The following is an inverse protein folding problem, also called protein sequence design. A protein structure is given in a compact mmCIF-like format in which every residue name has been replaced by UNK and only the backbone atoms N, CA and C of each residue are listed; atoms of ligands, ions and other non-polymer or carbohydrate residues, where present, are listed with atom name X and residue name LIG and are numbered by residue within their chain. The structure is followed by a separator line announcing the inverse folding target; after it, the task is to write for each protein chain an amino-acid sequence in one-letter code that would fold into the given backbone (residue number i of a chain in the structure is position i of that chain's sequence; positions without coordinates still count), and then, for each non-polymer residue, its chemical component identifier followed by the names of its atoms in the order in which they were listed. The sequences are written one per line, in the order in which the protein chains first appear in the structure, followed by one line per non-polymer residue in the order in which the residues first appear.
data_IF_627236513198
#
_entry.id   IF_627236513198
#
_cell.length_a   1.000
_cell.length_b   1.000
_cell.length_c   1.000
_cell.angle_alpha   90.00
_cell.angle_beta   90.00
_cell.angle_gamma   90.00
#
_symmetry.space_group_name_H-M   'P 1'
#
loop_
_entity.id
_entity.type
_entity.pdbx_description
1 polymer ?
#
# COMPACT_ATOMS: atom_id res chain seq x y z
N UNK A 1 64.58 11.48 40.91
CA UNK A 1 64.58 10.20 41.89
C UNK A 1 63.07 9.68 41.59
N UNK A 2 63.10 8.70 40.85
CA UNK A 2 61.88 7.90 40.53
C UNK A 2 62.01 6.74 41.08
N UNK A 3 61.51 6.29 42.38
CA UNK A 3 61.48 5.00 42.95
C UNK A 3 60.18 3.81 42.14
N UNK A 4 61.01 3.34 41.47
CA UNK A 4 60.00 2.31 41.05
C UNK A 4 59.26 0.83 41.84
N UNK A 5 58.17 0.83 42.79
CA UNK A 5 57.99 0.25 43.77
C UNK A 5 58.09 -1.35 43.00
N UNK A 6 58.21 -2.18 43.01
CA UNK A 6 57.98 -3.41 42.51
C UNK A 6 56.64 -4.34 43.45
N UNK A 7 55.83 -3.36 43.02
CA UNK A 7 53.92 -4.25 43.57
C UNK A 7 53.41 -5.04 41.85
N UNK A 8 53.11 -5.95 42.33
CA UNK A 8 52.51 -6.63 41.14
C UNK A 8 51.34 -6.50 40.81
N UNK A 9 51.43 -5.54 39.66
CA UNK A 9 50.52 -5.14 38.37
C UNK A 9 50.04 -6.36 37.81
N UNK A 10 48.88 -6.77 38.10
CA UNK A 10 47.92 -7.18 38.06
C UNK A 10 47.88 -6.41 36.74
N UNK A 11 48.35 -6.89 35.30
CA UNK A 11 47.92 -5.89 34.08
C UNK A 11 46.41 -7.01 34.27
N UNK A 12 45.09 -5.98 34.30
CA UNK A 12 44.21 -6.60 33.51
C UNK A 12 44.10 -6.13 32.18
N UNK A 13 44.56 -7.58 31.47
CA UNK A 13 44.33 -7.30 30.16
C UNK A 13 43.10 -6.62 29.35
N UNK A 14 42.88 -6.43 29.70
CA UNK A 14 41.51 -5.12 28.91
C UNK A 14 41.07 -5.97 27.66
N UNK A 15 40.94 -7.28 27.11
CA UNK A 15 40.51 -8.08 26.38
C UNK A 15 39.19 -7.00 25.62
N UNK A 16 39.51 -6.23 25.10
CA UNK A 16 38.72 -5.59 24.23
C UNK A 16 38.21 -6.69 23.47
N UNK A 17 36.95 -7.08 23.69
CA UNK A 17 36.14 -8.28 23.25
C UNK A 17 35.74 -7.63 21.66
N UNK A 18 36.61 -7.79 20.62
CA UNK A 18 36.42 -7.62 19.43
C UNK A 18 35.95 -9.01 18.85
N UNK A 19 34.47 -8.57 17.84
CA UNK A 19 33.97 -9.42 17.01
C UNK A 19 35.10 -10.29 16.23
N UNK A 20 35.13 -11.89 16.25
CA UNK A 20 36.15 -12.31 15.36
C UNK A 20 35.74 -12.62 13.93
N UNK A 21 36.29 -12.11 12.77
CA UNK A 21 36.42 -11.83 11.75
C UNK A 21 35.19 -13.42 11.25
N UNK A 22 35.32 -14.36 12.03
CA UNK A 22 34.27 -15.51 11.41
C UNK A 22 33.05 -15.15 11.57
N UNK A 23 32.70 -14.40 13.41
CA UNK A 23 31.70 -14.59 13.98
C UNK A 23 30.70 -13.46 13.06
N UNK A 24 31.42 -12.50 12.29
CA UNK A 24 30.63 -11.01 11.53
C UNK A 24 30.29 -12.39 10.45
N UNK A 25 31.58 -12.91 9.77
CA UNK A 25 30.71 -13.78 8.41
C UNK A 25 29.84 -14.50 8.73
N UNK A 26 29.47 -15.44 9.72
CA UNK A 26 27.99 -15.99 9.92
C UNK A 26 27.34 -15.07 9.74
N UNK A 27 26.90 -14.37 10.98
CA UNK A 27 26.03 -13.34 11.07
C UNK A 27 25.85 -13.02 9.45
N UNK A 28 26.55 -12.09 8.64
CA UNK A 28 26.20 -11.71 7.13
C UNK A 28 25.94 -13.03 6.49
N UNK A 29 26.10 -14.03 6.59
CA UNK A 29 25.30 -15.12 5.49
C UNK A 29 24.25 -15.54 5.98
N UNK A 30 23.70 -15.73 7.55
CA UNK A 30 22.54 -15.27 7.61
C UNK A 30 21.29 -14.90 7.49
N UNK A 31 22.33 -13.41 7.95
CA UNK A 31 21.15 -12.22 7.33
C UNK A 31 20.83 -12.38 5.76
N UNK A 32 21.80 -12.50 4.78
CA UNK A 32 21.84 -12.64 3.59
C UNK A 32 20.57 -13.60 2.71
N UNK A 33 20.85 -15.05 3.65
CA UNK A 33 19.81 -16.08 3.61
C UNK A 33 18.15 -15.65 3.83
N UNK A 34 18.13 -15.15 5.20
CA UNK A 34 17.36 -14.44 5.42
C UNK A 34 16.38 -13.61 4.35
N UNK A 35 17.09 -12.40 4.16
CA UNK A 35 16.80 -11.27 3.45
C UNK A 35 16.43 -11.62 2.03
N UNK A 36 16.84 -13.22 1.09
CA UNK A 36 16.65 -13.73 0.18
C UNK A 36 14.88 -14.16 -0.14
N UNK A 37 14.69 -14.60 0.98
CA UNK A 37 13.21 -15.42 1.45
C UNK A 37 12.38 -14.04 1.24
N UNK A 38 13.10 -13.44 2.57
CA UNK A 38 11.91 -12.05 3.22
C UNK A 38 11.75 -11.26 2.09
N UNK A 39 12.36 -10.41 0.80
CA UNK A 39 11.77 -9.81 -0.03
C UNK A 39 10.48 -10.37 -0.78
N UNK A 40 10.92 -11.61 -1.53
CA UNK A 40 9.32 -12.42 -1.97
C UNK A 40 7.87 -12.33 -1.28
N UNK A 41 8.38 -12.98 0.29
CA UNK A 41 7.15 -12.50 0.95
C UNK A 41 6.88 -11.52 1.08
N UNK A 42 7.50 -10.33 1.18
CA UNK A 42 7.22 -9.49 1.77
C UNK A 42 6.50 -8.46 0.73
N UNK A 43 6.91 -8.70 -0.79
CA UNK A 43 6.45 -8.27 -2.10
C UNK A 43 4.85 -8.88 -2.24
N UNK A 44 4.41 -10.14 -1.75
CA UNK A 44 3.26 -10.67 -1.81
C UNK A 44 2.02 -10.48 -0.73
N UNK A 45 2.74 -10.08 0.60
CA UNK A 45 2.37 -9.57 1.58
C UNK A 45 1.66 -8.02 0.79
N UNK A 46 2.64 -6.68 0.58
CA UNK A 46 2.13 -5.73 0.14
C UNK A 46 0.97 -5.19 -0.65
N UNK A 47 1.08 -6.49 -1.85
CA UNK A 47 0.19 -6.57 -3.20
C UNK A 47 -1.19 -6.59 -2.43
N UNK A 48 -1.29 -7.57 -1.59
CA UNK A 48 -2.35 -7.74 -1.00
C UNK A 48 -3.05 -6.77 0.22
N UNK A 49 -2.27 -5.86 0.53
CA UNK A 49 -2.24 -4.89 1.59
C UNK A 49 -2.93 -3.85 0.62
N UNK A 50 -2.44 -3.38 -0.48
CA UNK A 50 -3.04 -2.58 -1.38
C UNK A 50 -4.51 -2.79 -1.64
N UNK A 51 -4.83 -4.18 -2.37
CA UNK A 51 -6.25 -4.51 -2.59
C UNK A 51 -6.92 -4.11 -1.80
N UNK A 52 -7.00 -4.69 -0.47
CA UNK A 52 -7.52 -4.80 0.67
C UNK A 52 -7.98 -2.84 1.29
N UNK A 53 -6.98 -2.15 1.46
CA UNK A 53 -7.37 -0.80 1.10
C UNK A 53 -8.00 0.05 0.04
N UNK A 54 -7.53 -0.65 -1.00
CA UNK A 54 -8.36 -0.08 -2.17
C UNK A 54 -9.96 -0.45 -1.86
N UNK A 55 -10.30 -2.19 -2.03
CA UNK A 55 -11.25 -2.27 -1.38
C UNK A 55 -12.32 -1.80 -0.63
N UNK A 56 -11.37 -1.41 0.24
CA UNK A 56 -11.95 -0.32 2.15
C UNK A 56 -12.28 1.14 1.22
N UNK A 57 -11.88 1.60 0.50
CA UNK A 57 -11.88 2.82 -0.39
C UNK A 57 -13.28 2.78 -1.10
N UNK A 58 -13.38 1.59 -1.77
CA UNK A 58 -14.44 2.05 -2.62
C UNK A 58 -15.69 1.76 -1.87
N UNK A 59 -15.91 0.77 -0.73
CA UNK A 59 -16.70 0.82 0.20
C UNK A 59 -17.24 2.12 0.49
N UNK A 60 -16.12 2.60 1.10
CA UNK A 60 -16.58 4.50 1.26
C UNK A 60 -16.69 5.14 0.22
N UNK A 61 -16.85 5.23 -0.74
CA UNK A 61 -17.45 6.06 -1.95
C UNK A 61 -18.48 5.43 -2.22
N UNK A 62 -18.93 3.94 -2.20
CA UNK A 62 -20.20 3.27 -2.47
C UNK A 62 -21.01 4.21 -0.86
N UNK A 63 -20.84 4.30 -0.11
CA UNK A 63 -21.69 4.78 1.25
C UNK A 63 -21.45 6.45 0.88
N UNK A 64 -20.41 7.09 0.26
CA UNK A 64 -20.81 8.56 -0.30
C UNK A 64 -21.65 9.03 -1.32
N UNK A 65 -21.58 7.54 -2.35
CA UNK A 65 -22.70 8.02 -3.72
C UNK A 65 -24.17 7.49 -3.12
N UNK A 66 -24.86 7.19 -1.48
CA UNK A 66 -26.15 6.83 -1.25
C UNK A 66 -26.18 8.08 -0.94
N UNK A 67 -25.02 8.94 -0.14
CA UNK A 67 -25.18 10.14 0.42
C UNK A 67 -25.84 11.46 -0.60
N UNK A 68 -24.53 10.94 -1.34
CA UNK A 68 -25.54 12.12 -2.76
C UNK A 68 -26.49 11.66 -2.95
N UNK A 69 -26.71 10.93 -3.44
CA UNK A 69 -27.90 10.28 -4.06
C UNK A 69 -29.05 10.68 -3.20
N UNK A 70 -29.10 10.88 -1.79
CA UNK A 70 -30.44 10.97 -0.92
C UNK A 70 -30.01 12.69 -1.21
N UNK A 71 -29.17 13.32 -1.34
CA UNK A 71 -28.83 15.26 -1.38
C UNK A 71 -29.22 15.52 -2.63
N UNK A 72 -28.90 14.91 -3.80
CA UNK A 72 -28.74 15.47 -5.42
C UNK A 72 -30.25 14.58 -6.12
N UNK A 73 -30.40 13.51 -6.02
CA UNK A 73 -31.29 12.51 -6.67
C UNK A 73 -30.61 11.80 -7.40
N UNK A 74 -29.70 11.89 -7.87
CA UNK A 74 -28.78 11.45 -8.83
C UNK A 74 -26.92 11.11 -8.17
N UNK A 75 -26.76 9.84 -8.81
CA UNK A 75 -25.04 9.01 -8.22
C UNK A 75 -24.16 10.06 -8.96
N UNK A 76 -23.22 10.76 -8.44
CA UNK A 76 -21.70 11.38 -9.20
C UNK A 76 -21.31 10.44 -9.84
N UNK A 77 -20.97 10.49 -11.33
CA UNK A 77 -20.53 9.56 -12.36
C UNK A 77 -19.64 10.58 -12.69
N UNK A 78 -18.49 10.10 -13.81
CA UNK A 78 -17.33 10.68 -14.45
C UNK A 78 -17.58 10.70 -15.94
N UNK A 79 -17.96 9.59 -16.36
CA UNK A 79 -17.94 9.24 -17.76
C UNK A 79 -19.62 7.99 -17.54
N UNK A 80 -20.25 7.88 -19.31
CA UNK A 80 -20.83 7.29 -19.58
C UNK A 80 -20.76 5.66 -19.80
N UNK A 81 -20.68 4.82 -19.13
CA UNK A 81 -20.15 3.26 -19.39
C UNK A 81 -19.03 2.62 -19.15
N UNK A 82 -18.45 3.19 -19.35
CA UNK A 82 -16.61 3.10 -18.86
C UNK A 82 -15.74 4.06 -18.54
N UNK A 83 -15.08 3.93 -17.73
CA UNK A 83 -14.15 5.56 -17.12
C UNK A 83 -12.59 4.59 -17.05
N UNK A 84 -11.58 5.45 -17.49
CA UNK A 84 -10.02 5.10 -17.13
C UNK A 84 -9.68 5.64 -15.53
N UNK A 85 -8.98 4.57 -14.75
CA UNK A 85 -8.68 5.18 -13.49
C UNK A 85 -7.56 5.85 -13.89
N UNK A 86 -7.59 7.17 -12.80
CA UNK A 86 -6.43 7.86 -13.13
C UNK A 86 -5.92 8.66 -11.50
N UNK A 87 -4.88 9.47 -12.00
CA UNK A 87 -5.24 10.15 -10.48
C UNK A 87 -6.12 10.91 -10.97
N UNK A 88 -6.59 11.88 -11.87
CA UNK A 88 -7.21 13.24 -12.16
C UNK A 88 -8.75 12.56 -11.32
N UNK A 89 -9.18 11.41 -11.70
CA UNK A 89 -10.16 11.10 -11.55
C UNK A 89 -10.16 10.56 -10.25
N UNK A 90 -9.41 10.21 -9.36
CA UNK A 90 -9.58 10.02 -7.93
C UNK A 90 -9.29 11.12 -7.39
N UNK A 91 -9.00 12.43 -7.30
CA UNK A 91 -8.86 13.94 -7.24
C UNK A 91 -10.08 13.93 -7.63
N UNK A 92 -10.82 14.15 -8.17
CA UNK A 92 -12.19 14.48 -8.63
C UNK A 92 -13.12 13.56 -7.61
N UNK A 93 -13.52 12.62 -7.07
CA UNK A 93 -13.82 11.66 -6.80
C UNK A 93 -13.80 12.38 -5.27
N UNK A 94 -12.57 12.98 -4.42
CA UNK A 94 -12.24 13.40 -3.37
C UNK A 94 -12.88 14.62 -3.45
N UNK A 95 -12.80 15.98 -4.47
CA UNK A 95 -13.33 16.89 -4.33
C UNK A 95 -15.12 17.24 -4.24
N UNK A 96 -15.61 16.06 -5.18
CA UNK A 96 -17.48 15.85 -4.99
C UNK A 96 -17.91 14.72 -3.92
N UNK A 97 -17.26 14.12 -3.46
CA UNK A 97 -17.99 13.05 -2.83
C UNK A 97 -17.41 13.43 -1.12
N UNK A 98 -15.97 13.44 -0.96
CA UNK A 98 -15.49 13.94 0.14
C UNK A 98 -14.72 15.19 0.53
N UNK A 99 -15.30 16.42 -0.34
CA UNK A 99 -15.23 17.80 0.54
C UNK A 99 -13.17 17.92 0.35
N UNK A 100 -12.75 17.36 -0.79
CA UNK A 100 -11.54 16.99 -0.59
C UNK A 100 -10.61 16.50 0.42
N UNK A 101 -11.20 15.76 1.21
CA UNK A 101 -10.66 14.86 2.54
C UNK A 101 -9.63 13.70 1.68
N UNK A 102 -8.53 13.46 1.79
CA UNK A 102 -7.00 12.43 0.91
C UNK A 102 -7.86 11.29 1.51
N UNK A 103 -8.65 10.64 1.10
CA UNK A 103 -9.18 9.48 0.81
C UNK A 103 -8.58 8.55 -0.11
N UNK A 104 -8.26 8.88 -1.07
CA UNK A 104 -7.62 8.37 -1.91
C UNK A 104 -6.22 8.90 -2.41
N UNK A 105 -5.58 8.31 -1.35
CA UNK A 105 -4.07 8.48 -1.21
C UNK A 105 -3.46 7.81 -2.01
N UNK A 106 -1.89 8.03 -2.08
CA UNK A 106 -1.06 7.90 -3.57
C UNK A 106 -0.67 6.50 -2.86
N UNK A 107 -0.64 6.30 -1.13
CA UNK A 107 0.08 4.84 -0.97
C UNK A 107 -1.04 3.86 -1.23
N UNK A 108 -2.00 3.92 -1.20
CA UNK A 108 -2.87 2.85 -1.49
C UNK A 108 -2.61 2.16 -2.76
N UNK A 109 -1.91 2.86 -3.98
CA UNK A 109 -1.52 1.96 -5.00
C UNK A 109 -1.97 1.80 -5.97
N UNK A 110 -3.46 2.84 -5.64
CA UNK A 110 -4.89 2.24 -6.95
C UNK A 110 -5.33 3.70 -7.61
N UNK A 111 -5.95 3.95 -8.66
CA UNK A 111 -6.34 5.20 -8.74
C UNK A 111 -7.78 4.29 -8.80
N UNK A 112 -8.64 5.71 -8.52
CA UNK A 112 -10.21 5.17 -9.14
C UNK A 112 -11.03 5.97 -9.63
N UNK A 113 -11.91 5.26 -10.59
CA UNK A 113 -13.02 6.17 -11.52
C UNK A 113 -14.23 5.48 -11.20
N UNK A 114 -15.36 6.48 -11.37
CA UNK A 114 -17.09 6.10 -11.34
C UNK A 114 -17.75 6.41 -12.91
N UNK A 115 -17.91 5.14 -13.50
CA UNK A 115 -18.82 4.93 -15.04
C UNK A 115 -19.87 5.14 -14.35
N UNK A 116 -20.92 5.78 -14.90
CA UNK A 116 -22.66 5.69 -14.85
C UNK A 116 -23.05 4.11 -16.11
N UNK A 117 -23.39 3.48 -15.19
CA UNK A 117 -24.03 2.29 -15.81
C UNK A 117 -25.67 2.03 -16.41
N UNK A 118 -25.82 3.29 -16.58
CA UNK A 118 -27.47 3.26 -16.67
C UNK A 118 -28.12 4.39 -15.58
N UNK A 119 -29.26 4.77 -15.95
CA UNK A 119 -30.27 5.82 -14.97
C UNK A 119 -30.54 4.83 -13.80
N UNK A 120 -29.70 5.77 -12.70
CA UNK A 120 -29.35 5.50 -10.96
C UNK A 120 -28.53 3.97 -11.10
N UNK A 121 -27.94 3.74 -11.95
CA UNK A 121 -26.67 2.98 -11.63
C UNK A 121 -25.56 3.59 -11.71
N UNK A 122 -24.28 3.05 -10.91
CA UNK A 122 -23.01 3.15 -11.41
C UNK A 122 -22.09 1.84 -11.04
N UNK A 123 -20.69 1.98 -11.55
CA UNK A 123 -19.38 1.33 -11.47
C UNK A 123 -18.18 2.01 -10.73
N UNK A 124 -17.73 1.50 -10.32
CA UNK A 124 -16.61 2.27 -9.83
C UNK A 124 -15.52 0.86 -9.71
N UNK A 125 -14.50 1.66 -10.50
CA UNK A 125 -13.49 0.80 -11.03
C UNK A 125 -12.46 1.36 -10.13
N UNK A 126 -11.43 0.79 -9.93
CA UNK A 126 -10.04 0.65 -9.37
C UNK A 126 -8.98 -0.43 -10.00
N UNK A 127 -7.45 0.89 -10.17
CA UNK A 127 -6.89 0.18 -11.43
C UNK A 127 -5.37 0.33 -10.73
N UNK A 128 -4.53 -0.99 -10.08
CA UNK A 128 -3.32 -0.77 -9.64
C UNK A 128 -2.26 0.37 -10.04
N UNK A 129 -1.52 1.21 -10.01
CA UNK A 129 -0.72 2.52 -10.56
C UNK A 129 0.29 1.66 -11.18
N UNK A 130 0.97 0.80 -10.37
CA UNK A 130 2.33 0.02 -10.73
C UNK A 130 2.33 -1.18 -11.64
N UNK A 131 1.14 -1.56 -12.06
CA UNK A 131 0.86 -3.07 -12.85
C UNK A 131 1.72 -3.00 -14.47
N UNK A 132 1.56 -2.04 -14.92
CA UNK A 132 1.52 -1.91 -16.50
C UNK A 132 0.58 -2.42 -17.12
N UNK A 133 0.86 -3.15 -18.04
CA UNK A 133 -0.27 -3.99 -18.98
C UNK A 133 -0.90 -4.75 -18.23
N UNK A 134 -0.77 -5.54 -17.31
CA UNK A 134 -0.95 -6.37 -15.77
C UNK A 134 -1.41 -5.80 -14.81
N UNK A 135 -1.97 -4.73 -15.25
CA UNK A 135 -2.54 -4.00 -13.80
C UNK A 135 -3.30 -5.18 -12.85
N UNK A 136 -3.75 -5.02 -11.94
CA UNK A 136 -4.78 -5.53 -11.02
C UNK A 136 -5.98 -4.25 -11.45
N UNK A 137 -7.09 -5.18 -11.59
CA UNK A 137 -8.72 -4.18 -11.63
C UNK A 137 -9.56 -4.76 -11.00
N UNK A 138 -10.01 -3.79 -9.96
CA UNK A 138 -11.46 -3.97 -8.99
C UNK A 138 -11.98 -3.31 -9.60
N UNK A 139 -13.36 -4.09 -9.47
CA UNK A 139 -14.84 -3.38 -10.08
C UNK A 139 -16.02 -3.69 -8.93
N UNK A 140 -16.78 -2.72 -8.63
CA UNK A 140 -17.72 -2.79 -7.16
C UNK A 140 -18.74 -1.92 -7.89
N UNK A 141 -19.78 -2.63 -7.97
CA UNK A 141 -21.08 -2.39 -8.55
C UNK A 141 -22.17 -1.81 -7.46
N UNK A 142 -23.04 -1.06 -7.41
CA UNK A 142 -24.11 -0.45 -7.10
C UNK A 142 -24.41 -1.69 -5.91
N UNK A 143 -24.61 -2.68 -6.39
CA UNK A 143 -25.43 -3.96 -5.76
C UNK A 143 -24.55 -4.38 -4.56
N UNK A 144 -23.08 -4.04 -4.13
CA UNK A 144 -21.80 -4.34 -3.46
C UNK A 144 -21.68 -5.69 -3.98
N UNK A 145 -21.73 -6.04 -5.34
CA UNK A 145 -20.77 -7.28 -6.28
C UNK A 145 -19.08 -6.55 -6.46
N UNK A 146 -18.73 -7.25 -6.26
CA UNK A 146 -16.95 -7.29 -6.26
C UNK A 146 -16.59 -8.10 -7.10
N UNK A 147 -15.91 -7.51 -7.67
CA UNK A 147 -15.01 -8.52 -9.24
C UNK A 147 -13.90 -7.75 -9.24
N UNK A 148 -12.83 -8.75 -9.71
CA UNK A 148 -11.22 -8.86 -9.73
C UNK A 148 -11.01 -9.68 -10.98
N UNK A 149 -9.72 -8.97 -11.40
CA UNK A 149 -9.83 -9.06 -12.98
C UNK A 149 -8.62 -10.09 -12.49
N UNK A 150 -8.41 -11.11 -13.74
CA UNK A 150 -7.27 -12.59 -13.41
C UNK A 150 -6.06 -11.78 -12.92
N UNK A 151 -5.47 -10.77 -13.92
CA UNK A 151 -4.17 -10.30 -13.08
C UNK A 151 -4.08 -9.86 -12.23
N UNK A 152 -5.13 -9.91 -10.95
CA UNK A 152 -4.63 -9.73 -9.75
C UNK A 152 -3.94 -11.47 -8.46
#
# INVERSE_FOLDING_TARGET
IAECLVGSEMCIRDSSLGFSLVELLVVVAIIGTLSAVGVLSYNGYMSGAKEKSAKNVMQQISLAQTEEYSNAGSYYTQDDGSCTPTRASSDAIQANLFDNADIIGVDIGYNICIASTGAANYLIVAEETIGGENSCILTLTRNGVYTRDNDC
#
